data_IF_244379618197
#
_entry.id   IF_244379618197
#
_cell.length_a   1.000
_cell.length_b   1.000
_cell.length_c   1.000
_cell.angle_alpha   90.00
_cell.angle_beta   90.00
_cell.angle_gamma   90.00
#
_symmetry.space_group_name_H-M   'P 1'
#
loop_
_entity.id
_entity.type
_entity.pdbx_description
1 polymer ?
#
# COMPACT_ATOMS: atom_id res chain seq x y z
N UNK A 1 44.00 21.99 -13.74
CA UNK A 1 43.15 20.59 -13.84
C UNK A 1 41.78 21.05 -14.27
N UNK A 2 41.60 20.27 -15.56
CA UNK A 2 40.07 20.07 -16.17
C UNK A 2 39.60 19.51 -14.94
N UNK A 3 38.32 20.18 -14.46
CA UNK A 3 37.52 18.95 -13.70
C UNK A 3 36.70 18.25 -14.78
N UNK A 4 36.52 17.03 -13.54
CA UNK A 4 35.74 15.85 -14.93
C UNK A 4 34.60 16.07 -14.78
N UNK A 5 34.59 16.15 -16.20
CA UNK A 5 32.90 16.16 -16.94
C UNK A 5 32.33 15.02 -16.32
N UNK A 6 31.38 15.66 -15.50
CA UNK A 6 30.20 14.99 -14.81
C UNK A 6 28.95 14.53 -16.09
N UNK A 7 28.76 13.42 -16.37
CA UNK A 7 27.63 12.76 -16.80
C UNK A 7 26.35 12.99 -16.17
N UNK A 8 25.77 13.39 -15.22
CA UNK A 8 24.60 13.72 -14.16
C UNK A 8 25.36 14.26 -13.00
N UNK A 9 24.60 15.52 -12.91
CA UNK A 9 24.89 15.85 -11.32
C UNK A 9 24.54 14.93 -10.13
N UNK A 10 22.96 14.22 -10.04
CA UNK A 10 22.39 12.73 -9.71
C UNK A 10 22.49 11.79 -10.09
N UNK A 11 23.00 10.86 -9.79
CA UNK A 11 22.58 9.91 -10.54
C UNK A 11 21.29 8.74 -9.28
N UNK A 12 20.78 8.58 -9.72
CA UNK A 12 19.47 7.56 -8.99
C UNK A 12 19.12 6.27 -9.50
N UNK A 13 19.84 5.37 -8.62
CA UNK A 13 19.78 3.87 -8.96
C UNK A 13 18.35 3.43 -8.18
N UNK A 14 17.50 2.80 -9.40
CA UNK A 14 15.95 2.06 -9.13
C UNK A 14 15.46 3.31 -9.43
N UNK A 15 14.49 2.71 -10.54
CA UNK A 15 13.32 2.88 -10.99
C UNK A 15 11.98 2.60 -10.88
N UNK A 16 12.14 2.62 -9.45
CA UNK A 16 10.66 1.93 -8.14
C UNK A 16 10.22 3.80 -7.95
N UNK A 17 9.09 3.78 -7.49
CA UNK A 17 8.43 5.00 -7.17
C UNK A 17 8.80 5.92 -6.66
N UNK A 18 10.00 5.53 -5.11
CA UNK A 18 10.50 6.20 -4.81
C UNK A 18 11.84 7.18 -5.55
N UNK A 19 12.40 6.60 -6.22
CA UNK A 19 13.52 7.24 -7.38
C UNK A 19 12.76 8.17 -8.07
N UNK A 20 11.82 7.49 -8.69
CA UNK A 20 11.27 7.77 -9.76
C UNK A 20 10.94 9.01 -9.28
N UNK A 21 9.80 9.61 -8.01
CA UNK A 21 9.25 10.91 -7.40
C UNK A 21 10.71 11.78 -7.32
N UNK A 22 11.96 11.13 -6.63
CA UNK A 22 12.87 11.88 -6.00
C UNK A 22 13.64 12.61 -7.52
N UNK A 23 13.80 11.38 -8.47
CA UNK A 23 14.27 12.25 -9.72
C UNK A 23 13.24 13.40 -10.23
N UNK A 24 12.22 13.31 -10.16
CA UNK A 24 11.37 14.45 -10.94
C UNK A 24 11.42 15.73 -9.82
N UNK A 25 11.44 15.64 -8.67
CA UNK A 25 11.61 16.75 -8.03
C UNK A 25 13.41 17.27 -8.30
N UNK A 26 14.38 16.27 -8.08
CA UNK A 26 15.64 16.51 -8.66
C UNK A 26 15.50 17.55 -9.73
N UNK A 27 14.71 17.25 -11.00
CA UNK A 27 15.44 17.54 -12.57
C UNK A 27 13.96 18.96 -12.28
N UNK A 28 12.63 18.87 -11.64
CA UNK A 28 12.30 20.41 -11.50
C UNK A 28 12.88 21.38 -11.20
N UNK A 29 13.88 21.19 -10.11
CA UNK A 29 15.08 21.93 -9.32
C UNK A 29 16.11 22.49 -10.16
N UNK A 30 15.99 22.01 -11.78
CA UNK A 30 17.00 22.37 -12.83
C UNK A 30 18.56 21.28 -12.17
N UNK A 31 18.35 20.13 -11.47
CA UNK A 31 19.20 18.82 -11.38
C UNK A 31 19.74 18.29 -13.10
N UNK A 32 20.66 18.18 -13.06
CA UNK A 32 20.46 17.03 -14.17
C UNK A 32 21.05 15.87 -13.60
N UNK A 33 19.65 14.94 -14.00
CA UNK A 33 19.39 13.50 -13.43
C UNK A 33 19.17 12.36 -14.06
N UNK A 34 20.08 11.50 -13.34
CA UNK A 34 19.64 10.39 -14.13
C UNK A 34 19.59 9.04 -13.52
N UNK A 35 18.03 7.90 -14.22
CA UNK A 35 17.45 6.80 -12.90
C UNK A 35 18.41 5.71 -13.95
N UNK A 36 19.38 4.68 -13.21
CA UNK A 36 19.57 3.28 -13.61
C UNK A 36 18.10 2.08 -13.02
N UNK A 37 17.91 1.94 -13.67
CA UNK A 37 17.37 0.61 -13.44
C UNK A 37 17.70 -0.58 -14.77
N UNK A 38 17.83 -1.53 -13.45
CA UNK A 38 18.29 -2.82 -13.86
C UNK A 38 17.51 -3.93 -14.37
N UNK A 39 16.30 -3.77 -13.91
CA UNK A 39 14.93 -4.58 -15.09
C UNK A 39 15.11 -3.66 -16.76
N UNK A 40 14.18 -4.61 -17.44
CA UNK A 40 13.73 -3.87 -18.55
C UNK A 40 12.79 -3.21 -18.68
N UNK A 41 12.08 -2.59 -17.52
CA UNK A 41 10.68 -1.97 -16.79
C UNK A 41 11.14 -1.20 -15.59
N UNK A 42 10.67 -0.07 -15.97
CA UNK A 42 10.36 0.69 -14.32
C UNK A 42 9.25 0.02 -13.35
N UNK A 43 9.45 0.30 -12.11
CA UNK A 43 8.31 0.60 -11.36
C UNK A 43 8.85 -0.66 -10.05
N UNK A 44 9.42 -1.61 -10.33
CA UNK A 44 9.76 -2.14 -9.24
C UNK A 44 8.75 -3.14 -9.05
N UNK A 45 8.34 -2.94 -7.59
CA UNK A 45 6.76 -3.71 -7.07
C UNK A 45 5.81 -3.30 -7.31
N UNK A 46 5.33 -2.43 -8.51
CA UNK A 46 4.36 -1.53 -8.59
C UNK A 46 4.51 -1.94 -10.26
N UNK A 47 4.06 -3.50 -10.44
CA UNK A 47 4.00 -4.29 -11.78
C UNK A 47 3.10 -4.81 -11.85
N UNK A 48 2.63 -4.87 -13.05
CA UNK A 48 1.49 -5.10 -13.88
C UNK A 48 1.25 -6.08 -14.84
N UNK A 49 1.36 -7.45 -14.87
CA UNK A 49 1.23 -8.22 -16.27
C UNK A 49 -0.23 -8.60 -16.72
N UNK A 50 0.14 -8.45 -18.31
CA UNK A 50 -0.84 -8.58 -19.05
C UNK A 50 -0.89 -10.13 -19.79
N UNK A 51 -2.15 -10.46 -19.59
CA UNK A 51 -2.49 -12.04 -20.33
C UNK A 51 -3.60 -11.69 -20.89
N UNK A 52 -3.48 -12.10 -22.42
CA UNK A 52 -5.33 -12.12 -22.65
C UNK A 52 -6.08 -11.27 -22.63
N UNK A 53 -5.50 -9.91 -22.56
CA UNK A 53 -6.45 -8.75 -22.59
C UNK A 53 -6.52 -8.30 -20.55
N UNK A 54 -6.42 -9.31 -19.94
CA UNK A 54 -6.81 -8.80 -18.51
C UNK A 54 -4.91 -8.07 -18.27
N UNK A 55 -5.08 -7.29 -16.74
CA UNK A 55 -4.14 -6.48 -16.44
C UNK A 55 -4.00 -7.00 -14.56
N UNK A 56 -3.22 -7.89 -14.44
CA UNK A 56 -2.41 -8.25 -13.29
C UNK A 56 -1.54 -7.97 -12.20
N UNK A 57 -1.82 -7.26 -11.67
CA UNK A 57 -0.72 -6.39 -10.85
C UNK A 57 -0.13 -7.60 -9.56
N UNK A 58 1.00 -7.77 -9.73
CA UNK A 58 1.89 -8.45 -8.89
C UNK A 58 1.94 -8.41 -7.64
N UNK A 59 1.92 -7.53 -6.97
CA UNK A 59 1.91 -7.27 -5.50
C UNK A 59 0.37 -6.44 -4.98
N UNK A 60 -0.47 -5.79 -5.69
CA UNK A 60 -1.92 -5.57 -5.29
C UNK A 60 -1.69 -4.74 -4.09
N UNK A 61 -1.01 -3.55 -4.29
CA UNK A 61 -0.78 -2.81 -2.90
C UNK A 61 -1.62 -2.06 -2.92
N UNK A 62 -3.06 -1.85 -1.73
CA UNK A 62 -4.17 -0.58 -1.71
C UNK A 62 -3.52 0.87 -1.76
N UNK A 63 -4.02 1.51 -2.70
CA UNK A 63 -3.60 2.72 -2.31
C UNK A 63 -5.14 3.72 -1.10
N UNK A 64 -4.73 4.68 -0.86
CA UNK A 64 -6.12 5.40 -0.46
C UNK A 64 -5.88 6.82 -1.19
N UNK A 65 -7.11 7.60 -1.38
CA UNK A 65 -7.55 8.69 -2.07
C UNK A 65 -6.76 9.82 -0.64
N UNK A 66 -6.46 9.27 0.53
CA UNK A 66 -6.46 10.61 1.17
C UNK A 66 -4.73 10.36 1.45
N UNK A 67 -4.10 9.64 0.52
CA UNK A 67 -2.20 9.96 0.85
C UNK A 67 -1.90 11.06 0.13
N UNK A 68 -1.42 12.38 0.89
CA UNK A 68 -1.17 13.27 0.51
C UNK A 68 0.08 13.13 -0.69
N UNK A 69 0.83 12.38 -0.64
CA UNK A 69 1.70 12.35 -1.83
C UNK A 69 1.40 12.10 -2.73
N UNK A 70 0.18 11.29 -3.52
CA UNK A 70 -0.62 11.01 -4.58
C UNK A 70 -0.74 12.35 -5.21
N UNK A 71 -1.13 13.41 -4.61
CA UNK A 71 -1.17 14.86 -4.47
C UNK A 71 -0.35 15.81 -4.70
N UNK A 72 1.01 15.43 -4.16
CA UNK A 72 1.69 16.57 -3.57
C UNK A 72 3.24 16.20 -4.93
N UNK A 73 3.32 15.14 -5.32
CA UNK A 73 4.73 14.40 -5.95
C UNK A 73 3.98 15.02 -7.96
N UNK A 74 5.28 15.84 -8.08
CA UNK A 74 5.12 15.99 -9.71
C UNK A 74 5.14 15.25 -10.57
N UNK A 75 4.00 15.08 -11.95
CA UNK A 75 4.21 14.07 -12.53
C UNK A 75 3.50 13.32 -12.17
N UNK A 76 2.54 13.27 -11.36
CA UNK A 76 1.43 12.62 -10.87
C UNK A 76 -0.22 13.53 -11.22
N UNK A 77 -0.24 14.46 -11.69
CA UNK A 77 -1.29 15.07 -12.18
C UNK A 77 -2.51 14.60 -13.15
N UNK A 78 -1.61 13.42 -13.88
CA UNK A 78 -2.48 12.93 -15.12
C UNK A 78 -2.63 11.57 -14.13
N UNK A 79 -2.76 11.01 -12.66
CA UNK A 79 -2.84 9.75 -12.54
C UNK A 79 -4.64 9.61 -12.09
N UNK A 80 -5.10 8.55 -12.63
CA UNK A 80 -6.89 8.30 -12.43
C UNK A 80 -7.07 7.43 -11.66
N UNK A 81 -7.22 7.37 -10.34
CA UNK A 81 -7.69 6.78 -9.60
C UNK A 81 -9.19 6.12 -9.46
N UNK A 82 -9.36 4.76 -9.49
CA UNK A 82 -10.37 4.13 -9.16
C UNK A 82 -11.00 3.91 -7.79
N UNK A 83 -11.87 4.38 -7.51
CA UNK A 83 -12.05 4.13 -5.76
C UNK A 83 -12.91 2.52 -5.80
N UNK A 84 -12.82 1.80 -4.69
CA UNK A 84 -13.75 0.97 -4.48
C UNK A 84 -14.74 1.70 -3.88
N UNK A 85 -16.14 0.91 -3.58
CA UNK A 85 -17.05 1.11 -2.82
C UNK A 85 -16.50 1.43 -1.33
N UNK A 86 -17.46 2.55 -0.75
CA UNK A 86 -16.88 3.16 0.31
C UNK A 86 -16.79 1.89 1.95
N UNK A 87 -15.94 2.03 2.82
CA UNK A 87 -15.82 1.45 3.15
C UNK A 87 -15.45 0.22 3.05
N UNK A 88 -15.85 -1.36 3.90
CA UNK A 88 -15.66 -2.66 3.20
C UNK A 88 -16.11 -3.52 3.47
N UNK A 89 -16.93 -4.62 2.70
CA UNK A 89 -17.20 -5.96 3.04
C UNK A 89 -16.60 -6.65 4.31
N UNK A 90 -17.34 -7.17 5.21
CA UNK A 90 -16.66 -8.27 5.77
C UNK A 90 -17.36 -9.51 5.94
N UNK A 91 -17.09 -10.48 4.88
CA UNK A 91 -17.57 -11.86 5.68
C UNK A 91 -17.64 -12.71 7.07
N UNK A 92 -18.70 -12.81 7.63
CA UNK A 92 -18.81 -13.25 8.81
C UNK A 92 -20.06 -13.99 9.23
N UNK A 93 -19.71 -15.33 10.05
CA UNK A 93 -20.89 -16.22 10.11
C UNK A 93 -21.66 -16.38 9.02
N UNK A 94 -21.34 -16.82 7.65
CA UNK A 94 -22.16 -17.01 6.22
C UNK A 94 -22.54 -15.72 5.69
N UNK A 95 -21.63 -14.54 6.02
CA UNK A 95 -22.76 -13.18 5.78
C UNK A 95 -21.76 -12.16 5.22
N UNK A 96 -22.12 -11.53 4.72
CA UNK A 96 -21.74 -10.06 4.42
C UNK A 96 -22.13 -8.78 5.39
N UNK A 97 -21.25 -7.76 5.70
CA UNK A 97 -21.30 -6.72 6.95
C UNK A 97 -20.86 -5.62 6.15
N UNK A 98 -21.57 -4.96 5.68
CA UNK A 98 -20.94 -3.67 5.24
C UNK A 98 -19.62 -2.98 6.87
N UNK A 99 -18.96 -2.14 6.94
CA UNK A 99 -17.77 -1.84 7.51
C UNK A 99 -17.17 -0.59 6.87
N UNK A 100 -16.84 0.63 8.13
CA UNK A 100 -16.05 1.72 7.68
C UNK A 100 -17.12 3.35 7.84
N UNK A 101 -16.57 4.31 7.62
CA UNK A 101 -16.93 5.36 7.52
C UNK A 101 -17.31 5.85 5.86
N UNK A 102 -18.39 6.18 5.80
CA UNK A 102 -19.17 6.89 4.74
C UNK A 102 -18.29 8.22 4.36
N UNK A 103 -17.42 8.75 3.37
CA UNK A 103 -17.25 10.26 3.06
C UNK A 103 -18.33 10.61 2.94
N UNK A 104 -18.08 12.21 3.86
CA UNK A 104 -19.26 13.13 3.63
C UNK A 104 -19.88 13.27 4.58
N UNK A 105 -20.09 12.53 6.11
CA UNK A 105 -20.71 12.20 6.69
C UNK A 105 -19.63 13.01 8.33
N UNK A 106 -19.24 14.65 7.92
CA UNK A 106 -18.62 15.30 8.90
C UNK A 106 -19.11 15.32 10.14
N UNK A 107 -19.43 15.39 11.19
CA UNK A 107 -20.32 15.50 11.81
C UNK A 107 -21.21 14.42 12.99
N UNK A 108 -21.45 15.01 13.76
CA UNK A 108 -22.58 13.97 14.84
C UNK A 108 -23.79 13.53 14.10
N UNK A 109 -24.30 14.03 12.89
CA UNK A 109 -24.85 13.51 12.22
C UNK A 109 -24.49 12.04 11.39
N UNK A 110 -23.33 12.53 11.06
CA UNK A 110 -22.90 11.26 10.28
C UNK A 110 -22.69 9.71 10.68
N UNK A 111 -22.28 10.28 12.02
CA UNK A 111 -22.08 9.05 13.26
C UNK A 111 -23.17 8.20 13.32
N UNK A 112 -24.83 8.91 12.93
CA UNK A 112 -25.96 9.04 13.46
C UNK A 112 -26.70 8.04 12.23
N UNK A 113 -25.84 8.56 11.41
CA UNK A 113 -26.51 7.90 9.82
C UNK A 113 -26.09 6.44 9.68
N UNK A 114 -24.37 6.65 10.04
CA UNK A 114 -23.64 5.08 10.20
C UNK A 114 -24.42 3.93 10.74
N UNK A 115 -25.05 4.30 11.87
CA UNK A 115 -25.86 3.43 12.86
C UNK A 115 -26.94 3.45 12.67
N UNK A 116 -27.69 4.15 11.79
CA UNK A 116 -29.03 4.32 11.20
C UNK A 116 -28.81 3.36 9.45
N UNK A 117 -27.63 3.53 9.01
CA UNK A 117 -27.86 2.34 7.54
C UNK A 117 -27.66 0.83 8.39
N UNK A 118 -26.72 0.81 9.06
CA UNK A 118 -26.25 -0.39 9.85
C UNK A 118 -27.94 -1.44 10.53
N UNK A 119 -28.72 -0.64 11.14
CA UNK A 119 -30.33 -0.91 11.85
C UNK A 119 -31.18 -1.07 10.65
N UNK A 120 -31.05 -0.53 9.57
CA UNK A 120 -32.00 -0.62 8.19
C UNK A 120 -32.21 -1.71 7.03
N UNK A 121 -30.53 -2.40 7.36
CA UNK A 121 -30.43 -3.80 6.65
C UNK A 121 -31.78 -4.02 6.67
N UNK A 122 -32.06 -4.83 5.24
CA UNK A 122 -33.72 -5.79 5.35
C UNK A 122 -33.05 -7.34 6.29
N UNK A 123 -33.85 -6.94 6.92
CA UNK A 123 -34.02 -8.67 7.68
C UNK A 123 -34.61 -9.76 6.62
N UNK A 124 -33.40 -10.53 5.97
CA UNK A 124 -34.00 -11.43 5.09
C UNK A 124 -35.31 -12.61 5.54
N UNK A 125 -35.64 -13.00 5.48
CA UNK A 125 -37.28 -13.73 5.78
C UNK A 125 -36.32 -15.14 6.33
N UNK A 126 -36.02 -15.40 7.69
CA UNK A 126 -35.84 -16.89 7.64
C UNK A 126 -36.28 -18.08 7.16
N UNK A 127 -35.67 -18.68 6.09
CA UNK A 127 -35.69 -19.77 5.84
C UNK A 127 -36.25 -21.21 7.31
N UNK A 128 -37.80 -21.97 6.97
CA UNK A 128 -38.40 -22.69 7.77
C UNK A 128 -37.57 -23.73 8.15
N UNK A 129 -36.81 -23.95 9.72
CA UNK A 129 -36.36 -24.92 10.41
C UNK A 129 -37.07 -26.84 9.99
N UNK A 130 -36.16 -27.20 9.04
CA UNK A 130 -36.27 -28.91 9.37
C UNK A 130 -35.95 -29.07 10.23
N UNK A 131 -37.14 -30.21 11.19
CA UNK A 131 -36.87 -30.90 12.60
C UNK A 131 -35.73 -31.92 12.30
N UNK A 132 -34.57 -31.67 12.93
CA UNK A 132 -33.40 -33.20 12.91
C UNK A 132 -33.87 -34.21 13.65
N UNK A 133 -34.10 -35.03 13.23
CA UNK A 133 -34.37 -36.11 14.41
C UNK A 133 -32.85 -36.69 15.22
N UNK A 134 -33.09 -37.14 16.43
CA UNK A 134 -31.44 -37.16 16.93
C UNK A 134 -31.07 -38.85 16.61
N UNK A 135 -29.49 -38.82 16.39
CA UNK A 135 -28.92 -40.25 16.41
C UNK A 135 -28.05 -40.20 17.43
N UNK A 136 -27.68 -40.84 18.47
CA UNK A 136 -26.81 -40.97 19.52
C UNK A 136 -25.97 -42.01 18.54
N UNK A 137 -24.64 -41.52 18.64
CA UNK A 137 -23.18 -42.54 18.80
C UNK A 137 -22.42 -41.61 20.45
N UNK A 138 -22.22 -42.55 21.24
CA UNK A 138 -20.90 -42.12 22.25
C UNK A 138 -19.37 -42.37 21.53
N UNK A 139 -19.02 -41.00 21.54
CA UNK A 139 -17.46 -41.83 20.79
C UNK A 139 -16.73 -39.98 21.21
N UNK A 140 -16.38 -39.57 21.93
CA UNK A 140 -14.69 -38.91 21.77
C UNK A 140 -14.84 -37.49 21.75
N UNK A 141 -15.33 -36.79 22.88
CA UNK A 141 -14.94 -35.05 22.51
C UNK A 141 -13.52 -34.43 22.35
N UNK A 142 -13.77 -34.00 20.91
CA UNK A 142 -12.61 -33.38 20.15
C UNK A 142 -13.69 -31.99 20.52
N UNK A 143 -12.85 -31.28 21.47
CA UNK A 143 -13.00 -29.43 22.15
C UNK A 143 -13.08 -28.98 20.59
N UNK A 144 -14.16 -28.60 19.52
CA UNK A 144 -14.27 -27.63 18.62
C UNK A 144 -14.49 -26.28 19.36
N UNK A 145 -13.58 -25.43 19.11
CA UNK A 145 -13.40 -23.74 19.41
C UNK A 145 -14.85 -23.80 19.30
N UNK A 146 -15.90 -23.09 20.48
CA UNK A 146 -17.31 -22.59 19.90
C UNK A 146 -17.09 -21.52 19.18
N UNK A 147 -17.98 -21.57 18.05
CA UNK A 147 -18.11 -20.80 16.91
C UNK A 147 -18.50 -19.62 17.46
N UNK A 148 -17.89 -18.37 17.63
CA UNK A 148 -18.38 -16.85 18.23
C UNK A 148 -19.87 -16.10 17.66
N UNK A 149 -20.94 -16.83 17.97
CA UNK A 149 -22.11 -16.25 17.74
C UNK A 149 -22.21 -15.05 18.11
N UNK A 150 -21.89 -14.22 16.60
CA UNK A 150 -22.26 -12.21 17.03
C UNK A 150 -21.82 -11.86 15.91
N UNK A 151 -22.24 -10.70 15.21
CA UNK A 151 -22.05 -9.96 14.27
C UNK A 151 -20.63 -9.21 14.63
N UNK A 152 -20.08 -9.68 12.94
CA UNK A 152 -17.80 -9.51 13.47
C UNK A 152 -17.93 -7.88 13.85
N UNK A 153 -18.86 -6.55 13.70
CA UNK A 153 -18.49 -5.31 14.34
C UNK A 153 -18.90 -5.18 15.66
N UNK A 154 -19.33 -6.31 16.24
CA UNK A 154 -20.18 -6.01 17.77
C UNK A 154 -21.11 -5.24 17.85
N UNK A 155 -21.68 -5.04 19.34
CA UNK A 155 -22.92 -4.67 19.34
C UNK A 155 -22.89 -3.19 18.51
N UNK A 156 -24.16 -2.31 18.77
CA UNK A 156 -24.62 -1.11 17.90
C UNK A 156 -24.12 -0.02 19.10
N UNK A 157 -23.34 -0.35 20.35
CA UNK A 157 -22.61 0.54 21.20
C UNK A 157 -20.70 0.39 20.86
N UNK A 158 -20.33 -0.96 20.34
CA UNK A 158 -19.40 -1.20 19.74
C UNK A 158 -18.94 -0.74 18.71
N UNK A 159 -19.71 -0.47 17.45
CA UNK A 159 -20.17 0.05 16.42
C UNK A 159 -19.68 1.21 16.58
N UNK A 160 -20.72 2.10 17.06
CA UNK A 160 -20.51 3.50 17.62
C UNK A 160 -19.10 4.14 17.74
N UNK A 161 -18.68 3.57 19.29
CA UNK A 161 -17.41 3.38 19.68
C UNK A 161 -16.40 3.07 18.57
N UNK A 162 -16.14 2.61 17.78
CA UNK A 162 -15.44 1.99 16.50
C UNK A 162 -15.52 3.61 15.36
N UNK A 163 -16.76 4.02 15.06
CA UNK A 163 -16.71 5.06 14.41
C UNK A 163 -16.47 6.36 14.44
N UNK A 164 -16.37 6.59 16.21
CA UNK A 164 -15.85 7.71 16.88
C UNK A 164 -14.08 7.74 16.73
N UNK A 165 -13.85 6.47 16.91
CA UNK A 165 -12.53 6.54 17.13
C UNK A 165 -11.74 6.73 15.49
N UNK A 166 -12.11 5.84 14.61
CA UNK A 166 -12.11 6.06 13.37
C UNK A 166 -11.95 7.81 12.80
N UNK A 167 -13.39 8.13 13.48
CA UNK A 167 -13.26 9.87 12.66
C UNK A 167 -12.76 10.51 13.32
N UNK A 168 -12.35 10.57 15.04
CA UNK A 168 -11.07 11.38 15.81
C UNK A 168 -9.87 10.62 14.67
N UNK A 169 -9.12 9.66 14.79
CA UNK A 169 -8.36 9.28 14.00
C UNK A 169 -8.33 10.25 12.35
N UNK A 170 -9.01 9.77 11.66
CA UNK A 170 -9.03 11.17 10.41
C UNK A 170 -8.84 12.63 10.67
N UNK A 171 -9.09 13.18 12.00
CA UNK A 171 -9.36 14.20 12.05
C UNK A 171 -7.70 14.74 12.92
N UNK A 172 -7.57 13.37 13.13
CA UNK A 172 -5.75 13.86 13.82
C UNK A 172 -4.86 13.70 13.26
N UNK A 173 -3.81 15.17 13.22
CA UNK A 173 -2.58 15.41 12.54
C UNK A 173 -1.62 14.49 12.82
N UNK A 174 -1.11 14.42 11.81
CA UNK A 174 -0.25 12.56 11.33
C UNK A 174 0.97 12.67 12.68
N UNK A 175 1.74 14.20 13.07
CA UNK A 175 2.74 14.36 13.44
C UNK A 175 2.25 13.88 14.86
N UNK A 176 0.86 14.10 15.66
CA UNK A 176 0.63 13.70 16.68
C UNK A 176 0.51 12.18 17.07
N UNK A 177 -0.25 11.49 15.74
CA UNK A 177 -0.33 10.04 15.99
C UNK A 177 1.49 9.39 15.93
N UNK A 178 2.25 9.59 15.49
CA UNK A 178 3.94 9.67 15.24
C UNK A 178 4.33 10.12 16.73
N UNK A 179 3.89 11.20 17.66
CA UNK A 179 4.51 10.89 18.89
C UNK A 179 3.71 10.21 19.97
N UNK A 180 2.58 9.34 19.96
CA UNK A 180 2.38 8.20 20.63
C UNK A 180 3.20 7.22 21.17
N UNK A 181 3.27 6.53 21.96
CA UNK A 181 3.79 5.50 22.47
C UNK A 181 3.77 4.58 21.29
N UNK A 182 4.90 3.70 21.15
CA UNK A 182 5.02 2.94 20.32
C UNK A 182 4.69 1.13 20.76
N UNK A 183 3.77 0.82 20.41
CA UNK A 183 3.30 -0.73 20.40
C UNK A 183 3.81 -1.55 19.35
N UNK A 184 3.20 -2.81 19.12
CA UNK A 184 2.89 -3.41 18.03
C UNK A 184 1.24 -3.32 18.06
N UNK A 185 0.79 -3.08 17.07
CA UNK A 185 -0.52 -2.89 16.47
C UNK A 185 -1.10 -3.59 17.22
N UNK A 186 -1.54 -4.52 17.62
CA UNK A 186 -2.39 -5.49 18.16
C UNK A 186 -2.85 -5.32 19.65
N UNK A 187 -1.32 -4.98 20.21
CA UNK A 187 -1.73 -4.49 21.55
C UNK A 187 -1.70 -3.29 21.99
N UNK A 188 -1.42 -2.62 20.80
CA UNK A 188 -2.06 -1.41 20.97
C UNK A 188 -3.72 -1.13 21.36
N UNK A 189 -3.94 -1.87 20.00
CA UNK A 189 -5.32 -1.91 20.28
C UNK A 189 -6.20 -2.30 21.13
N UNK A 190 -5.74 -3.48 21.98
CA UNK A 190 -6.46 -4.12 23.05
C UNK A 190 -5.95 -2.91 24.57
N UNK A 191 -4.55 -2.66 24.05
CA UNK A 191 -4.59 -1.54 25.36
C UNK A 191 -5.80 -0.15 25.41
N UNK A 192 -5.86 0.09 24.27
CA UNK A 192 -6.95 1.31 24.05
C UNK A 192 -8.50 0.83 24.29
N UNK A 193 -8.80 -0.59 25.34
CA UNK A 193 -10.01 -0.75 25.09
C UNK A 193 -11.01 -0.83 24.38
N UNK A 194 -10.94 -1.66 23.24
CA UNK A 194 -11.72 -1.87 22.15
C UNK A 194 -12.02 -3.55 22.48
N UNK A 195 -13.28 -3.76 21.84
CA UNK A 195 -13.58 -5.43 22.29
C UNK A 195 -12.60 -6.08 21.26
N UNK A 196 -12.68 -7.49 21.71
CA UNK A 196 -11.55 -8.02 21.20
C UNK A 196 -12.59 -8.53 20.25
N UNK A 197 -13.73 -8.80 19.96
CA UNK A 197 -14.47 -9.42 18.72
C UNK A 197 -14.51 -8.24 17.53
N UNK A 198 -14.42 -6.68 17.85
CA UNK A 198 -14.15 -5.71 17.19
C UNK A 198 -12.79 -5.54 16.34
N UNK A 199 -11.91 -6.09 17.50
CA UNK A 199 -10.24 -5.95 16.63
C UNK A 199 -10.33 -7.61 15.96
N UNK A 200 -10.72 -8.41 16.06
CA UNK A 200 -10.59 -9.75 15.37
C UNK A 200 -11.69 -9.31 14.68
N UNK A 201 -12.78 -9.62 14.57
CA UNK A 201 -13.61 -9.24 13.62
C UNK A 201 -13.74 -8.25 12.10
N UNK A 202 -12.58 -6.61 12.76
CA UNK A 202 -12.77 -5.96 11.49
C UNK A 202 -11.58 -4.79 11.49
N UNK A 203 -10.84 -5.05 12.81
CA UNK A 203 -9.49 -4.29 12.83
C UNK A 203 -8.37 -4.83 11.94
N UNK A 204 -8.35 -6.32 12.75
CA UNK A 204 -7.05 -7.13 12.50
C UNK A 204 -7.50 -7.94 10.91
N UNK A 205 -8.55 -8.11 9.97
CA UNK A 205 -8.45 -8.08 8.56
C UNK A 205 -8.21 -7.18 8.07
N UNK A 206 -8.57 -5.91 8.38
CA UNK A 206 -8.35 -4.25 8.09
C UNK A 206 -6.55 -4.31 7.65
N UNK A 207 -6.51 -4.04 9.00
CA UNK A 207 -5.18 -3.87 9.08
C UNK A 207 -3.93 -4.89 8.30
N UNK A 208 -4.61 -6.10 8.51
CA UNK A 208 -3.88 -6.99 7.75
C UNK A 208 -3.83 -7.01 6.46
N UNK A 209 -5.10 -6.10 5.16
CA UNK A 209 -5.60 -6.10 4.37
C UNK A 209 -4.14 -4.66 3.72
N UNK A 210 -3.92 -3.89 4.97
CA UNK A 210 -3.45 -2.32 4.24
C UNK A 210 -2.00 -2.66 4.83
N UNK A 211 -1.57 -3.25 5.76
CA UNK A 211 -0.32 -3.50 6.37
C UNK A 211 0.37 -4.67 5.54
N UNK A 212 -0.36 -5.73 4.98
CA UNK A 212 0.36 -7.45 4.36
C UNK A 212 0.64 -7.84 5.93
N UNK A 213 0.38 -7.28 7.09
CA UNK A 213 1.07 -7.94 8.42
C UNK A 213 -0.71 -8.80 9.23
N UNK A 214 -0.81 -10.07 8.81
CA UNK A 214 -1.79 -10.65 9.79
C UNK A 214 -1.52 -10.74 10.87
N UNK A 215 -0.56 -10.49 11.92
CA UNK A 215 -0.27 -10.72 13.17
C UNK A 215 -0.11 -10.09 14.03
N UNK A 216 -0.32 -8.37 13.28
CA UNK A 216 -0.81 -6.91 13.88
C UNK A 216 0.97 -6.87 14.26
N UNK A 217 2.25 -7.55 14.37
CA UNK A 217 3.27 -6.69 15.06
C UNK A 217 3.89 -5.75 14.21
N UNK A 218 3.38 -5.49 13.34
CA UNK A 218 3.38 -3.63 12.90
C UNK A 218 3.55 -2.53 14.15
N UNK A 219 4.09 -1.33 14.03
CA UNK A 219 4.20 -0.20 14.77
C UNK A 219 2.90 0.05 14.78
N UNK A 220 2.05 0.54 16.22
CA UNK A 220 1.23 1.12 16.21
C UNK A 220 0.78 2.36 15.39
N UNK A 221 1.69 3.27 15.35
CA UNK A 221 2.14 4.30 14.35
C UNK A 221 1.83 4.17 13.30
N UNK A 222 2.44 3.31 12.49
CA UNK A 222 1.95 2.72 10.97
C UNK A 222 0.74 2.14 10.85
N UNK A 223 0.55 1.76 12.42
CA UNK A 223 -0.95 1.14 11.95
C UNK A 223 -2.13 2.43 12.06
N UNK A 224 -2.05 4.05 12.85
CA UNK A 224 -2.74 4.48 13.24
C UNK A 224 -3.07 5.37 12.06
N UNK A 225 -1.19 5.43 10.98
CA UNK A 225 -1.50 6.08 10.08
C UNK A 225 -2.12 5.27 8.34
N UNK A 226 -2.13 3.98 8.58
CA UNK A 226 -3.14 3.49 7.97
C UNK A 226 -4.97 3.67 8.27
N UNK A 227 -4.64 3.58 9.40
CA UNK A 227 -6.53 3.65 9.83
C UNK A 227 -6.58 4.69 9.73
N UNK A 228 -6.12 6.26 9.86
CA UNK A 228 -6.35 7.11 9.25
C UNK A 228 -6.71 7.46 8.09
N UNK A 229 -5.85 6.77 7.05
CA UNK A 229 -5.91 7.04 5.56
C UNK A 229 -7.22 6.42 5.11
N UNK A 230 -7.55 5.74 5.62
CA UNK A 230 -8.84 4.70 5.45
C UNK A 230 -10.12 5.57 5.78
N UNK A 231 -9.80 6.01 7.05
CA UNK A 231 -11.04 6.71 7.51
C UNK A 231 -11.23 8.28 7.12
N UNK A 232 -9.81 8.86 6.33
CA UNK A 232 -10.01 9.79 5.83
C UNK A 232 -10.55 10.03 4.46
N UNK A 233 -10.17 8.73 3.35
CA UNK A 233 -10.60 8.23 2.35
C UNK A 233 -11.15 7.50 2.05
N UNK A 234 -10.80 6.78 0.43
CA UNK A 234 -11.42 5.61 -0.02
C UNK A 234 -10.28 4.60 -0.23
N UNK A 235 -10.43 3.74 -0.05
CA UNK A 235 -9.77 2.77 -0.94
C UNK A 235 -9.42 2.75 -2.29
N UNK A 236 -8.11 2.81 -3.17
CA UNK A 236 -8.16 2.44 -4.81
C UNK A 236 -7.32 2.02 -5.19
N UNK A 237 -7.31 1.63 -6.78
CA UNK A 237 -6.21 1.27 -7.50
C UNK A 237 -5.96 2.34 -8.36
N UNK A 238 -5.28 2.30 -9.08
CA UNK A 238 -4.92 3.35 -10.59
C UNK A 238 -5.22 2.50 -11.49
N UNK A 239 -6.04 3.40 -12.52
CA UNK A 239 -6.69 2.48 -13.26
C UNK A 239 -5.94 2.21 -14.35
N UNK A 240 -6.22 1.47 -15.51
CA UNK A 240 -4.97 0.35 -15.97
C UNK A 240 -4.01 -0.57 -15.25
N UNK A 241 -3.84 -0.31 -13.91
CA UNK A 241 -2.68 -1.42 -13.45
C UNK A 241 -1.94 -0.43 -12.36
N UNK A 242 -0.77 -0.89 -11.09
CA UNK A 242 -0.04 -0.38 -10.63
C UNK A 242 0.89 -0.31 -11.40
N UNK A 243 0.96 -0.52 -12.22
CA UNK A 243 1.82 0.22 -13.63
C UNK A 243 2.46 1.49 -13.63
N UNK A 244 0.62 1.64 -14.09
CA UNK A 244 0.63 3.40 -14.50
C UNK A 244 0.89 4.07 -13.62
N UNK A 245 1.51 4.09 -12.52
CA UNK A 245 1.96 5.22 -11.35
C UNK A 245 3.24 5.81 -11.51
N UNK A 246 3.78 4.73 -11.70
CA UNK A 246 5.93 5.11 -11.90
C UNK A 246 5.61 4.78 -13.32
N UNK A 247 5.16 4.27 -14.32
CA UNK A 247 4.98 5.14 -15.74
C UNK A 247 4.74 6.02 -15.95
N UNK A 248 3.80 6.92 -15.33
CA UNK A 248 3.69 8.68 -15.36
C UNK A 248 4.41 9.05 -14.99
N UNK A 249 5.58 8.71 -14.02
CA UNK A 249 6.50 9.27 -13.41
C UNK A 249 7.41 9.53 -13.91
N UNK A 250 7.86 8.13 -14.72
CA UNK A 250 8.68 7.92 -16.08
C UNK A 250 8.53 8.50 -17.15
N UNK A 251 7.98 9.20 -17.74
CA UNK A 251 7.12 9.25 -19.18
C UNK A 251 7.15 10.88 -18.89
N UNK A 252 6.56 11.81 -17.63
CA UNK A 252 7.17 13.15 -17.16
C UNK A 252 8.87 13.22 -17.10
N UNK A 253 9.56 13.00 -16.87
CA UNK A 253 10.76 13.40 -16.68
C UNK A 253 11.53 13.94 -17.70
N UNK A 254 12.51 14.13 -18.10
CA UNK A 254 13.27 14.73 -19.27
C UNK A 254 13.20 13.65 -19.88
N UNK A 255 13.70 13.92 -21.55
CA UNK A 255 13.86 12.59 -22.42
C UNK A 255 15.27 11.74 -21.82
N UNK A 256 15.46 11.01 -22.26
CA UNK A 256 16.54 10.45 -21.89
C UNK A 256 17.55 10.36 -20.44
N UNK A 257 16.76 10.41 -19.30
CA UNK A 257 16.81 10.78 -17.68
C UNK A 257 16.67 9.34 -17.39
N UNK A 258 15.80 8.42 -17.78
CA UNK A 258 15.66 6.90 -17.53
C UNK A 258 16.16 5.85 -18.46
N UNK A 259 17.55 4.70 -17.41
CA UNK A 259 18.17 4.09 -18.55
C UNK A 259 17.42 2.83 -17.71
N UNK A 260 16.88 1.79 -18.62
CA UNK A 260 16.68 0.73 -18.25
C UNK A 260 17.23 -0.58 -18.46
N UNK A 261 17.69 -1.77 -18.03
CA UNK A 261 18.53 -2.86 -18.22
C UNK A 261 20.07 -2.54 -17.72
N UNK A 262 19.87 -1.58 -16.93
CA UNK A 262 21.35 -0.56 -16.78
C UNK A 262 21.90 -1.60 -15.04
N UNK A 263 22.35 -2.61 -14.99
CA UNK A 263 22.88 -2.80 -13.14
C UNK A 263 23.90 -1.83 -12.60
N UNK A 264 23.83 -1.71 -11.70
CA UNK A 264 24.52 -0.97 -10.87
C UNK A 264 25.36 -1.93 -9.64
N UNK A 265 26.41 -1.96 -9.79
CA UNK A 265 27.28 -2.92 -9.08
C UNK A 265 27.85 -2.64 -8.07
N UNK A 266 28.45 -1.42 -7.96
CA UNK A 266 28.65 -0.32 -6.85
C UNK A 266 28.52 0.93 -6.68
N UNK A 267 28.71 1.73 -5.55
CA UNK A 267 28.08 2.96 -5.71
C UNK A 267 29.14 3.78 -4.96
N UNK A 268 29.55 5.31 -4.93
CA UNK A 268 30.33 6.31 -4.12
C UNK A 268 29.58 7.53 -3.71
N UNK A 269 30.27 8.11 -3.09
CA UNK A 269 29.50 9.42 -3.06
C UNK A 269 30.01 10.23 -4.18
N UNK A 270 30.61 9.98 -5.64
CA UNK A 270 30.85 10.82 -6.62
C UNK A 270 30.61 10.04 -7.72
N UNK A 271 30.39 8.78 -8.01
CA UNK A 271 30.45 7.52 -8.78
C UNK A 271 29.50 6.76 -8.63
N UNK A 272 29.06 5.67 -9.93
CA UNK A 272 28.51 4.48 -9.90
C UNK A 272 29.28 3.62 -10.74
N UNK A 273 29.16 2.16 -10.77
CA UNK A 273 29.72 1.56 -11.47
C UNK A 273 28.96 0.66 -11.74
N UNK A 274 28.43 0.12 -12.99
CA UNK A 274 27.23 -0.50 -13.74
C UNK A 274 28.05 -1.71 -14.66
N UNK A 275 27.53 -2.71 -14.71
CA UNK A 275 28.20 -4.11 -15.19
C UNK A 275 27.89 -3.54 -17.03
N UNK A 276 27.23 -2.93 -17.76
CA UNK A 276 27.27 -2.72 -18.52
C UNK A 276 27.99 -1.76 -19.27
N UNK A 277 28.54 -0.59 -18.66
CA UNK A 277 28.72 0.89 -18.91
C UNK A 277 29.95 1.31 -18.33
N UNK A 278 30.73 0.56 -17.74
CA UNK A 278 31.73 0.80 -16.35
C UNK A 278 31.41 1.87 -15.43
N UNK A 279 32.03 3.17 -15.60
CA UNK A 279 32.13 3.79 -14.19
C UNK A 279 31.33 5.34 -14.72
N UNK A 280 30.39 5.73 -14.16
CA UNK A 280 29.68 7.17 -14.26
C UNK A 280 29.93 7.97 -13.52
N UNK A 281 30.12 9.11 -13.40
CA UNK A 281 30.33 10.22 -12.31
C UNK A 281 29.23 11.01 -12.40
N UNK A 282 29.17 11.21 -11.55
CA UNK A 282 28.27 12.14 -10.67
C UNK A 282 28.54 12.97 -9.51
N UNK A 283 27.90 14.39 -8.61
CA UNK A 283 28.07 14.74 -7.84
C UNK A 283 27.21 14.64 -6.50
N UNK A 284 26.26 13.64 -6.55
CA UNK A 284 25.56 12.92 -5.57
C UNK A 284 24.93 11.60 -6.17
N UNK A 285 24.46 10.49 -5.48
CA UNK A 285 24.50 9.02 -5.70
C UNK A 285 23.29 8.75 -4.65
N UNK A 286 22.01 8.78 -5.36
CA UNK A 286 20.65 8.46 -4.53
C UNK A 286 20.74 6.92 -4.64
N UNK A 287 20.67 5.98 -3.72
CA UNK A 287 20.02 4.82 -3.57
C UNK A 287 18.93 4.31 -3.79
N UNK A 288 17.53 4.31 -4.71
CA UNK A 288 16.32 4.19 -4.57
C UNK A 288 16.17 2.78 -4.73
N UNK A 289 16.73 1.43 -4.82
CA UNK A 289 16.33 0.28 -4.73
C UNK A 289 15.64 -0.06 -3.76
N UNK A 290 15.17 -1.88 -3.38
CA UNK A 290 14.41 -2.64 -2.88
C UNK A 290 15.34 -2.43 -1.51
N UNK A 291 14.94 -2.95 -0.03
CA UNK A 291 16.41 -2.98 0.79
C UNK A 291 17.28 -3.93 0.98
N UNK A 292 17.31 -5.04 0.93
CA UNK A 292 18.09 -6.07 0.28
C UNK A 292 18.91 -5.60 -0.76
N UNK A 293 18.96 -5.22 -1.90
CA UNK A 293 19.19 -4.44 -3.30
C UNK A 293 20.15 -3.30 -2.43
N UNK A 294 19.95 -2.25 -1.68
CA UNK A 294 20.41 -1.36 -0.89
C UNK A 294 21.54 -1.48 0.06
N UNK A 295 21.27 -2.62 0.84
CA UNK A 295 22.44 -3.11 1.46
C UNK A 295 23.65 -3.79 1.34
N UNK A 296 23.17 -4.05 -0.49
CA UNK A 296 24.16 -5.06 -1.26
C UNK A 296 25.19 -3.48 -1.94
N UNK A 297 24.44 -2.48 -1.96
CA UNK A 297 25.05 -1.41 -2.23
C UNK A 297 25.66 -0.72 -1.36
N UNK A 298 25.06 -0.68 -0.17
CA UNK A 298 25.49 0.27 1.22
C UNK A 298 25.76 -0.88 2.35
N UNK A 299 26.87 -0.94 2.27
CA UNK A 299 27.30 -2.08 3.57
C UNK A 299 26.89 -1.35 4.58
N UNK A 300 26.42 -2.45 5.60
CA UNK A 300 25.89 -1.59 6.94
C UNK A 300 24.64 -1.49 6.77
N UNK A 301 23.69 -0.86 5.76
CA UNK A 301 22.45 -0.69 6.03
C UNK A 301 21.70 -1.53 6.72
N UNK A 302 20.90 -2.12 7.64
CA UNK A 302 20.16 -2.78 8.62
C UNK A 302 18.93 -3.21 6.96
N UNK A 303 18.78 -4.55 6.84
CA UNK A 303 17.75 -4.75 5.92
C UNK A 303 16.84 -5.44 6.72
N UNK A 304 15.51 -4.95 6.70
CA UNK A 304 13.99 -5.17 7.29
C UNK A 304 13.98 -6.52 7.14
N UNK A 305 12.95 -7.36 8.23
CA UNK A 305 12.15 -8.49 7.47
C UNK A 305 11.20 -8.16 6.60
N UNK A 306 10.55 -8.81 6.16
CA UNK A 306 9.44 -9.37 4.88
C UNK A 306 8.61 -9.25 5.18
N UNK A 307 6.77 -8.81 5.15
CA UNK A 307 6.31 -9.50 4.97
C UNK A 307 5.64 -10.28 3.34
N UNK A 308 5.59 -11.55 3.04
CA UNK A 308 5.22 -12.17 1.88
C UNK A 308 4.21 -12.11 1.58
N UNK A 309 3.77 -11.25 -0.06
CA UNK A 309 2.47 -11.67 -0.48
C UNK A 309 2.67 -12.68 -1.95
N UNK A 310 1.08 -13.22 -1.59
CA UNK A 310 0.54 -14.07 -3.12
C UNK A 310 -0.54 -13.40 -3.32
N UNK A 311 -0.53 -12.52 -4.46
CA UNK A 311 -1.64 -12.72 -5.70
C UNK A 311 -2.15 -13.78 -6.34
N UNK A 312 -3.45 -14.33 -6.28
CA UNK A 312 -4.29 -15.15 -7.09
C UNK A 312 -5.50 -14.40 -7.90
N UNK A 313 -4.91 -14.77 -9.59
CA UNK A 313 -6.09 -13.78 -10.18
C UNK A 313 -7.05 -14.56 -10.96
N UNK A 314 -8.10 -14.25 -10.86
CA UNK A 314 -9.27 -15.80 -11.38
C UNK A 314 -10.04 -14.52 -12.32
N UNK A 315 -10.95 -15.30 -13.22
CA UNK A 315 -11.01 -14.87 -14.28
C UNK A 315 -13.03 -15.64 -14.34
N UNK A 316 -14.04 -14.96 -14.35
CA UNK A 316 -15.69 -15.88 -15.06
C UNK A 316 -16.05 -14.47 -16.02
N UNK A 317 -17.21 -15.53 -16.10
CA UNK A 317 -17.99 -14.76 -16.91
C UNK A 317 -19.05 -14.14 -16.06
N UNK A 318 -19.50 -14.64 -15.07
CA UNK A 318 -20.56 -14.12 -13.89
C UNK A 318 -19.65 -13.79 -13.07
N UNK A 319 -19.83 -12.45 -12.68
CA UNK A 319 -19.08 -11.47 -11.58
C UNK A 319 -19.96 -12.13 -10.23
N UNK A 320 -19.39 -12.45 -8.95
CA UNK A 320 -19.45 -12.35 -7.89
C UNK A 320 -20.42 -10.86 -7.43
N UNK A 321 -21.52 -10.94 -6.65
CA UNK A 321 -22.69 -10.07 -6.43
C UNK A 321 -21.92 -8.78 -5.07
N UNK A 322 -20.81 -8.90 -5.05
CA UNK A 322 -20.47 -8.14 -4.30
C UNK A 322 -20.08 -6.32 -4.77
N UNK A 323 -20.08 -5.93 -6.08
CA UNK A 323 -19.83 -5.10 -6.94
C UNK A 323 -18.36 -4.51 -6.46
N UNK A 324 -18.61 -2.92 -6.32
CA UNK A 324 -17.00 -3.01 -6.45
C UNK A 324 -16.18 -2.75 -4.79
N UNK A 325 -16.59 -3.53 -4.42
CA UNK A 325 -16.25 -3.49 -2.54
C UNK A 325 -15.28 -4.21 -2.48
N UNK A 326 -14.11 -3.98 -1.94
CA UNK A 326 -12.80 -4.94 -1.33
C UNK A 326 -13.73 -5.96 0.13
N UNK A 327 -13.69 -7.41 0.08
CA UNK A 327 -14.19 -8.08 0.82
C UNK A 327 -13.01 -8.96 1.90
N UNK A 328 -13.17 -8.57 3.40
CA UNK A 328 -12.34 -9.40 4.28
C UNK A 328 -12.88 -10.58 4.70
N UNK A 329 -11.86 -11.07 5.30
CA UNK A 329 -12.84 -12.65 5.68
C UNK A 329 -12.71 -12.12 7.46
N UNK A 330 -13.71 -12.25 7.50
CA UNK A 330 -13.95 -11.76 9.43
C UNK A 330 -13.82 -13.10 10.34
N UNK A 331 -13.79 -14.35 9.44
CA UNK A 331 -13.70 -15.42 10.74
C UNK A 331 -12.79 -15.95 10.30
N UNK A 332 -11.52 -15.41 9.35
CA UNK A 332 -10.26 -16.15 9.07
C UNK A 332 -10.05 -17.28 8.98
N UNK A 333 -10.75 -17.88 8.09
CA UNK A 333 -11.18 -19.13 7.93
C UNK A 333 -10.47 -19.73 6.78
N UNK A 334 -9.68 -18.78 6.24
CA UNK A 334 -9.12 -19.64 4.53
C UNK A 334 -7.79 -18.38 4.78
N UNK A 335 -6.83 -18.94 3.82
CA UNK A 335 -5.87 -18.30 3.53
C UNK A 335 -5.73 -17.10 2.30
N UNK A 336 -7.34 -16.37 2.21
CA UNK A 336 -7.26 -14.98 1.25
C UNK A 336 -7.64 -14.10 2.73
N UNK A 337 -6.86 -13.00 2.59
CA UNK A 337 -7.20 -12.13 3.59
C UNK A 337 -7.89 -11.33 3.51
N UNK A 338 -7.88 -10.59 1.63
CA UNK A 338 -8.99 -9.58 0.87
C UNK A 338 -9.21 -10.02 -0.45
N UNK A 339 -9.84 -9.91 -0.73
CA UNK A 339 -10.73 -10.00 -2.63
C UNK A 339 -11.62 -9.12 -3.24
N UNK A 340 -11.68 -9.01 -4.21
CA UNK A 340 -12.64 -7.68 -4.72
C UNK A 340 -12.48 -8.80 -6.18
N UNK A 341 -13.94 -8.32 -7.10
CA UNK A 341 -14.12 -8.31 -8.53
C UNK A 341 -13.51 -6.75 -9.00
N UNK A 342 -12.14 -7.19 -9.45
CA UNK A 342 -11.43 -5.85 -9.62
C UNK A 342 -11.95 -5.45 -10.91
N UNK A 343 -12.64 -6.03 -11.31
CA UNK A 343 -13.08 -5.31 -12.99
C UNK A 343 -13.78 -4.47 -12.80
N UNK A 344 -15.06 -4.87 -11.86
CA UNK A 344 -15.74 -3.84 -11.02
C UNK A 344 -15.78 -2.64 -10.53
N UNK A 345 -14.58 -2.29 -9.94
CA UNK A 345 -13.58 -1.20 -9.68
C UNK A 345 -12.88 -0.02 -10.72
N UNK A 346 -12.13 -1.45 -11.99
CA UNK A 346 -11.65 -0.54 -12.62
C UNK A 346 -11.89 -1.65 -14.14
N UNK A 347 -12.86 -0.85 -14.67
CA UNK A 347 -12.88 -2.45 -16.37
C UNK A 347 -12.33 -2.46 -16.92
N UNK A 348 -11.45 -1.46 -16.73
CA UNK A 348 -10.13 -1.72 -17.92
C UNK A 348 -9.17 -3.07 -17.99
N UNK A 349 -9.53 -3.18 -16.92
CA UNK A 349 -8.48 -4.45 -15.97
C UNK A 349 -9.12 -5.63 -16.62
N UNK A 350 -10.08 -5.99 -17.16
CA UNK A 350 -10.61 -7.22 -18.21
C UNK A 350 -11.11 -7.10 -19.44
N UNK A 351 -11.03 -7.80 -20.25
CA UNK A 351 -11.98 -7.51 -21.49
C UNK A 351 -13.32 -7.48 -21.10
N UNK A 352 -14.60 -7.17 -22.45
CA UNK A 352 -15.35 -6.83 -22.16
C UNK A 352 -16.43 -8.65 -21.91
N UNK A 353 -17.46 -8.23 -21.10
CA UNK A 353 -17.74 -9.88 -20.70
C UNK A 353 -17.15 -10.84 -19.82
N UNK A 354 -15.98 -10.36 -19.29
CA UNK A 354 -15.29 -10.97 -18.31
C UNK A 354 -15.26 -10.48 -17.40
N UNK A 355 -15.24 -11.21 -15.88
CA UNK A 355 -14.82 -10.75 -14.70
C UNK A 355 -13.51 -10.78 -14.34
N UNK A 356 -12.39 -9.89 -13.46
CA UNK A 356 -10.90 -10.07 -12.62
C UNK A 356 -11.60 -10.44 -11.73
N UNK A 357 -11.24 -11.17 -10.89
CA UNK A 357 -11.48 -11.93 -9.69
C UNK A 357 -9.91 -11.57 -8.93
N UNK A 358 -9.44 -10.73 -8.07
CA UNK A 358 -7.99 -10.49 -7.47
C UNK A 358 -7.71 -10.82 -5.85
N UNK A 359 -7.25 -12.14 -5.31
CA UNK A 359 -7.46 -12.15 -4.37
C UNK A 359 -6.04 -12.64 -3.77
N UNK A 360 -5.49 -11.64 -2.24
CA UNK A 360 -4.02 -11.34 -1.80
C UNK A 360 -4.24 -12.75 -0.71
N UNK A 361 -3.33 -13.36 -0.50
CA UNK A 361 -2.87 -14.46 0.53
C UNK A 361 -1.32 -13.80 1.63
N UNK A 362 -1.77 -13.77 2.80
CA UNK A 362 -0.71 -13.34 3.26
C UNK A 362 0.19 -14.23 4.18
N UNK A 363 1.68 -13.96 4.16
CA UNK A 363 2.38 -15.19 4.57
C UNK A 363 3.13 -15.86 3.86
N UNK A 364 3.32 -17.33 4.26
CA UNK A 364 3.60 -18.51 3.36
C UNK A 364 2.06 -18.41 2.77
N UNK A 365 2.15 -19.06 1.52
CA UNK A 365 0.82 -19.39 0.51
C UNK A 365 1.07 -21.23 1.17
N UNK A 366 -0.32 -22.01 0.90
CA UNK A 366 -0.37 -22.88 0.68
C UNK A 366 0.12 -24.14 -0.19
N UNK A 367 0.30 -24.83 -0.05
CA UNK A 367 1.30 -26.32 -0.69
C UNK A 367 0.22 -25.69 -2.53
N UNK A 368 -1.23 -26.33 -2.28
CA UNK A 368 -2.06 -25.91 -3.49
C UNK A 368 -1.96 -24.46 -3.17
N UNK A 369 -2.04 -23.85 -3.90
CA UNK A 369 -2.22 -21.90 -3.43
C UNK A 369 -3.82 -22.08 -3.93
N UNK A 370 -3.94 -22.39 -5.44
CA UNK A 370 -5.31 -22.17 -6.00
C UNK A 370 -6.23 -22.95 -6.04
N UNK A 371 -6.19 -23.51 -5.55
CA UNK A 371 -7.30 -24.84 -5.17
C UNK A 371 -7.83 -24.44 -3.91
N UNK A 372 -6.74 -24.11 -2.72
CA UNK A 372 -7.16 -23.42 -1.46
C UNK A 372 -7.98 -21.72 -1.27
N UNK A 373 -7.49 -21.42 -2.46
CA UNK A 373 -7.91 -19.57 -2.67
C UNK A 373 -9.53 -20.17 -2.88
N UNK A 374 -9.43 -20.76 -4.14
CA UNK A 374 -10.85 -21.13 -5.05
C UNK A 374 -11.75 -21.37 -3.90
N UNK A 375 -11.49 -22.32 -3.32
CA UNK A 375 -12.81 -23.63 -1.72
C UNK A 375 -12.65 -22.34 -0.58
N UNK A 376 -11.81 -21.48 -0.56
CA UNK A 376 -12.38 -19.97 0.17
C UNK A 376 -12.96 -18.76 -0.47
N UNK A 377 -12.93 -19.09 -1.61
CA UNK A 377 -13.57 -17.84 -2.47
C UNK A 377 -14.87 -18.25 -2.43
N UNK A 378 -15.56 -19.27 -2.79
CA UNK A 378 -16.57 -20.16 -2.88
C UNK A 378 -17.72 -19.78 -1.54
N UNK A 379 -16.85 -19.72 -0.19
CA UNK A 379 -17.56 -19.55 0.96
C UNK A 379 -17.27 -17.89 1.03
N UNK A 380 -16.42 -17.05 0.82
CA UNK A 380 -16.76 -15.57 0.91
C UNK A 380 -17.61 -15.31 0.13
N UNK A 381 -17.56 -15.41 -1.20
CA UNK A 381 -18.99 -14.69 -2.47
C UNK A 381 -20.11 -15.30 -2.16
N UNK A 382 -20.36 -16.71 -1.81
CA UNK A 382 -21.50 -17.70 -1.38
C UNK A 382 -21.75 -18.37 -3.06
N UNK A 383 -21.13 -18.51 -4.15
CA UNK A 383 -21.11 -19.06 -5.05
C UNK A 383 -20.58 -20.18 -5.54
N UNK A 384 -20.55 -20.67 -6.32
CA UNK A 384 -19.30 -21.81 -6.94
C UNK A 384 -18.33 -21.57 -7.77
N UNK A 385 -17.23 -21.64 -7.53
CA UNK A 385 -15.70 -20.91 -8.10
C UNK A 385 -15.65 -22.52 -8.98
N UNK A 386 -16.00 -23.60 -9.44
CA UNK A 386 -16.00 -24.62 -10.39
C UNK A 386 -15.81 -23.84 -11.70
N UNK A 387 -16.36 -22.93 -12.32
CA UNK A 387 -15.99 -22.74 -13.54
C UNK A 387 -15.24 -21.25 -13.90
N UNK A 388 -14.37 -21.33 -12.58
CA UNK A 388 -13.70 -19.95 -12.82
C UNK A 388 -11.52 -20.60 -13.45
N UNK A 389 -11.53 -20.29 -14.32
CA UNK A 389 -10.52 -19.91 -14.33
C UNK A 389 -9.44 -19.50 -13.91
N UNK A 390 -8.33 -19.50 -13.48
CA UNK A 390 -7.05 -19.01 -13.01
C UNK A 390 -6.26 -18.67 -13.70
N UNK A 391 -5.94 -17.00 -13.77
CA UNK A 391 -4.57 -16.27 -14.93
C UNK A 391 -3.65 -16.37 -14.26
N UNK A 392 -3.43 -16.05 -13.47
CA UNK A 392 -2.10 -16.04 -12.72
C UNK A 392 -1.70 -16.32 -11.02
N UNK A 393 -0.49 -17.00 -10.77
CA UNK A 393 -0.51 -16.45 -9.14
C UNK A 393 1.01 -16.25 -9.33
N UNK A 394 0.71 -14.95 -8.17
CA UNK A 394 2.55 -14.06 -8.04
C UNK A 394 3.20 -14.15 -6.83
N UNK A 395 3.96 -14.81 -6.39
CA UNK A 395 4.05 -14.90 -5.40
C UNK A 395 5.76 -13.91 -4.73
N UNK A 396 5.45 -12.83 -4.56
CA UNK A 396 6.53 -11.75 -3.39
C UNK A 396 7.12 -12.05 -2.09
N UNK A 397 8.32 -12.58 -1.96
CA UNK A 397 9.10 -13.50 -1.12
C UNK A 397 9.33 -11.87 0.00
N UNK A 398 9.64 -10.96 -0.93
CA UNK A 398 9.94 -9.64 -0.16
C UNK A 398 9.01 -8.31 -0.96
N UNK A 399 7.87 -8.73 -0.26
CA UNK A 399 6.79 -7.60 -0.73
C UNK A 399 6.75 -6.52 -0.22
N UNK A 400 6.20 -6.52 1.03
CA UNK A 400 6.72 -5.44 2.48
C UNK A 400 7.60 -5.36 3.52
N UNK A 401 8.49 -4.25 3.52
CA UNK A 401 9.07 -3.92 4.82
C UNK A 401 8.38 -4.31 6.17
N UNK A 402 8.61 -5.48 6.78
CA UNK A 402 8.08 -4.98 8.33
C UNK A 402 8.58 -3.76 9.24
N UNK A 403 7.30 -3.26 9.67
CA UNK A 403 7.96 -2.06 10.80
C UNK A 403 7.09 -2.59 11.61
N UNK A 404 8.36 -3.40 12.62
CA UNK A 404 7.88 -3.54 14.06
C UNK A 404 8.09 -2.47 15.30
N UNK A 405 7.79 -2.09 15.79
CA UNK A 405 8.59 -1.43 16.44
C UNK A 405 10.08 -1.96 17.70
N UNK A 406 10.77 -1.07 17.37
CA UNK A 406 10.56 0.74 17.04
C UNK A 406 10.93 0.57 16.01
N UNK A 407 9.55 1.20 15.16
CA UNK A 407 10.27 1.58 13.69
C UNK A 407 10.19 2.90 13.43
N UNK A 408 11.60 3.56 13.25
CA UNK A 408 11.49 5.11 12.76
C UNK A 408 10.93 5.78 11.43
N UNK A 409 10.37 6.30 11.62
CA UNK A 409 9.70 6.94 10.20
C UNK A 409 10.78 8.17 9.62
N UNK A 410 11.51 8.48 10.39
CA UNK A 410 12.47 9.25 9.98
C UNK A 410 13.02 9.06 9.74
N UNK A 411 13.73 7.77 8.95
CA UNK A 411 15.35 6.81 9.02
C UNK A 411 16.40 8.02 8.08
N UNK A 412 17.03 8.63 8.59
CA UNK A 412 18.68 9.46 8.07
C UNK A 412 18.53 8.70 6.27
N UNK A 413 18.24 10.10 5.49
CA UNK A 413 18.16 9.43 3.85
C UNK A 413 19.24 10.12 3.60
N UNK A 414 20.28 10.58 4.17
CA UNK A 414 21.68 11.02 3.76
C UNK A 414 22.78 10.64 4.81
N UNK A 415 23.43 9.59 3.84
CA UNK A 415 24.44 8.53 4.81
C UNK A 415 25.19 9.48 4.87
N UNK A 416 25.92 10.11 4.03
CA UNK A 416 27.31 10.66 3.93
C UNK A 416 26.54 12.32 2.64
N UNK A 417 27.57 13.09 2.65
CA UNK A 417 27.83 14.22 1.67
C UNK A 417 28.07 13.77 0.63
N UNK A 418 26.82 13.74 -0.56
CA UNK A 418 26.94 12.90 -2.00
C UNK A 418 26.25 11.39 -1.82
N UNK A 419 25.67 10.71 -1.36
CA UNK A 419 25.42 9.50 -0.62
C UNK A 419 24.38 9.19 -0.05
N UNK A 420 23.24 8.90 -0.35
CA UNK A 420 21.74 8.98 0.00
C UNK A 420 20.69 7.77 -0.29
N UNK A 421 20.14 7.49 0.53
CA UNK A 421 18.87 6.65 0.24
C UNK A 421 17.92 7.17 0.69
N UNK A 422 16.41 5.89 -0.37
CA UNK A 422 15.45 6.15 -0.19
C UNK A 422 14.53 4.78 -0.68
N UNK A 423 13.02 5.10 0.04
CA UNK A 423 12.63 3.53 0.06
C UNK A 423 11.33 3.62 0.91
N UNK A 424 10.53 2.53 0.49
CA UNK A 424 9.42 2.23 1.75
C UNK A 424 10.49 1.88 3.30
N UNK A 425 11.03 0.92 3.30
CA UNK A 425 11.67 0.55 4.00
C UNK A 425 12.50 1.91 4.72
N UNK A 426 12.37 3.23 4.31
CA UNK A 426 13.12 4.62 5.33
C UNK A 426 11.80 5.10 5.74
N UNK A 427 10.62 4.61 5.07
CA UNK A 427 9.31 5.61 5.95
C UNK A 427 8.09 4.28 6.02
N UNK A 428 7.04 4.82 5.86
CA UNK A 428 6.12 3.60 5.87
C UNK A 428 6.65 2.57 4.79
N UNK A 429 6.23 1.40 5.09
CA UNK A 429 5.76 0.62 4.12
C UNK A 429 4.83 0.13 2.78
N UNK A 430 4.30 1.36 2.34
CA UNK A 430 3.64 1.62 1.81
C UNK A 430 3.76 3.05 0.46
N UNK A 431 2.97 2.77 -0.63
CA UNK A 431 3.50 3.61 -2.15
C UNK A 431 3.35 5.56 -1.10
N UNK A 432 3.23 5.85 -0.19
CA UNK A 432 2.77 7.07 0.10
C UNK A 432 4.31 6.85 0.96
N UNK A 433 4.87 6.06 1.94
CA UNK A 433 6.00 6.47 2.09
C UNK A 433 7.14 5.87 1.38
N UNK A 434 6.95 5.42 -0.07
CA UNK A 434 7.92 5.38 -1.24
C UNK A 434 7.99 7.23 -1.56
N UNK A 435 6.61 7.43 -1.67
CA UNK A 435 6.75 9.16 -2.58
C UNK A 435 7.60 9.94 -1.71
N UNK A 436 7.23 9.92 0.14
CA UNK A 436 7.50 10.92 0.91
C UNK A 436 8.99 10.35 1.15
N UNK A 437 9.71 9.10 1.32
CA UNK A 437 10.93 8.60 1.29
C UNK A 437 11.63 9.22 0.35
N UNK A 438 11.36 9.15 -1.62
CA UNK A 438 11.98 9.95 -2.23
C UNK A 438 12.28 11.86 -1.97
N UNK A 439 10.60 12.30 -1.75
CA UNK A 439 10.95 13.80 -1.27
C UNK A 439 12.13 13.93 -0.56
N UNK A 440 11.82 13.46 0.94
CA UNK A 440 12.74 13.66 1.86
C UNK A 440 14.40 13.63 0.74
N UNK A 441 14.82 12.62 0.66
CA UNK A 441 15.93 12.64 -0.48
C UNK A 441 16.37 13.67 -1.33
N UNK A 442 15.43 13.71 -2.17
CA UNK A 442 16.02 14.67 -3.13
C UNK A 442 15.85 16.06 -2.06
N UNK A 443 15.14 16.29 -1.18
CA UNK A 443 15.70 17.60 -0.66
C UNK A 443 16.58 17.70 0.28
N UNK A 444 17.52 16.87 0.59
CA UNK A 444 18.45 16.53 1.53
C UNK A 444 19.67 16.97 -0.33
N UNK A 445 19.12 16.11 -0.49
CA UNK A 445 20.27 16.60 -2.36
C UNK A 445 20.58 18.16 -2.65
N UNK A 446 19.35 18.57 -2.74
CA UNK A 446 19.37 19.90 -3.04
C UNK A 446 19.63 21.02 -2.10
N UNK A 447 19.61 20.98 -0.92
CA UNK A 447 19.95 21.40 0.10
C UNK A 447 21.66 21.42 -0.06
N UNK A 448 22.52 20.19 -0.16
CA UNK A 448 23.56 19.71 -0.28
C UNK A 448 24.36 20.57 -1.30
N UNK A 449 23.55 20.24 -2.77
CA UNK A 449 24.00 20.82 -3.74
C UNK A 449 23.96 22.29 -3.91
N UNK A 450 23.70 23.15 -2.69
CA UNK A 450 23.31 24.43 -2.90
C UNK A 450 21.73 25.10 -3.70
N UNK A 451 21.24 24.31 -4.57
CA UNK A 451 20.51 24.19 -5.92
C UNK A 451 19.16 25.08 -4.76
N UNK A 452 18.50 24.70 -4.03
CA UNK A 452 17.58 24.91 -2.81
C UNK A 452 17.57 27.04 -2.72
N UNK A 453 18.34 27.56 -2.56
CA UNK A 453 19.13 28.72 -2.35
C UNK A 453 18.55 29.54 -3.41
N UNK A 454 18.81 29.54 -4.82
CA UNK A 454 18.50 30.53 -5.79
C UNK A 454 17.56 30.87 -5.88
N UNK A 455 16.43 30.14 -5.44
CA UNK A 455 14.92 30.60 -5.95
C UNK A 455 14.22 31.59 -4.97
N UNK A 456 15.00 32.17 -3.93
CA UNK A 456 14.62 33.14 -2.91
C UNK A 456 15.48 34.33 -2.98
N UNK A 457 16.34 34.39 -3.41
CA UNK A 457 17.60 35.29 -3.16
C UNK A 457 16.99 36.74 -4.88
N UNK A 458 16.05 36.92 -4.90
CA UNK A 458 15.85 38.82 -5.86
C UNK A 458 15.61 39.38 -4.50
N UNK A 459 16.44 39.24 -3.57
CA UNK A 459 16.57 40.50 -2.68
C UNK A 459 16.91 42.02 -3.89
N UNK A 460 15.77 42.84 -3.27
CA UNK A 460 15.84 44.20 -4.41
C UNK A 460 17.29 44.82 -4.01
N UNK A 461 18.20 44.84 -4.84
CA UNK A 461 19.38 45.51 -4.66
C UNK A 461 18.78 46.93 -4.01
N UNK A 462 19.69 47.58 -2.90
CA UNK A 462 19.79 48.66 -1.74
C UNK A 462 19.70 49.51 -3.03
N UNK A 463 19.11 50.22 -2.55
CA UNK A 463 18.72 51.77 -3.61
C UNK A 463 20.21 52.45 -2.72
N UNK A 464 20.79 53.01 -3.30
CA UNK A 464 21.74 54.13 -3.17
C UNK A 464 20.91 55.52 -2.55
N UNK A 465 21.29 56.24 -1.53
CA UNK A 465 20.72 57.65 -1.41
C UNK A 465 21.28 57.92 -2.27
N UNK A 466 20.55 59.17 -2.88
CA UNK A 466 21.22 60.52 -3.59
C UNK A 466 21.70 61.39 -2.73
N UNK A 467 23.01 62.10 -3.12
CA UNK A 467 23.22 62.93 -1.86
C UNK A 467 22.52 64.28 -2.63
N UNK A 468 22.13 64.69 -1.72
CA UNK A 468 21.33 66.03 -1.50
C UNK A 468 22.76 67.51 -2.38
#
# INVERSE_FOLDING_TARGET
MLEPAYQADVVVVGAGVAGLSAAHRLSSAGVTTMVLEAAHQVGGRMATEKVDGFRLDRVGQLLSTAYPELHRTPGLDGLVLRPFAPGVLLHGDGRHHHAGVQPGAGGARGALHAVRALASAPRSPSAPRVPRRPAAVPGRQVSVPRSRSGAPLGTAVDQARLGAALTRLAGTPAERLLARPELPAGQALTARGLPSRTIDGFLRPLLAALLCDPDLTTSSRCADLALRAFAGGRLCVPEGGSEVLPELLARTLPAGSVHTGVRVTSVSTTAVTTAEHGVIRCRAVLVATGARAAAVLLPGLRVPEFHPVTVVHHTTDEPPGTGASMLLDADLGGPVAHTAVLSQVDPSRAPAGRALVSSTVLGRPPGDVDTAVRMHLARLYGTSTARWETLAVHHTAEAVPAMRPPHDLRRPVRLLAGLYVCGDHRDTSTVQGALRSGHRASAAILADLGAGRSMHAADPLPTVPRAA
#
